data_IF_216616710243
#
_entry.id   IF_216616710243
#
_cell.length_a   1.000
_cell.length_b   1.000
_cell.length_c   1.000
_cell.angle_alpha   90.00
_cell.angle_beta   90.00
_cell.angle_gamma   90.00
#
_symmetry.space_group_name_H-M   'P 1'
#
loop_
_entity.id
_entity.type
_entity.pdbx_description
1 polymer ?
#
# COMPACT_ATOMS: atom_id res chain seq x y z
N UNK A 1 17.67 8.07 20.42
CA UNK A 1 16.30 6.98 19.21
C UNK A 1 16.33 8.60 18.76
N UNK A 2 16.60 8.56 17.45
CA UNK A 2 16.68 9.31 16.35
C UNK A 2 14.80 9.84 16.33
N UNK A 3 14.88 10.96 15.59
CA UNK A 3 13.29 11.71 15.34
C UNK A 3 12.50 11.45 14.78
N UNK A 4 13.10 10.27 14.07
CA UNK A 4 12.59 9.20 12.73
C UNK A 4 12.63 7.78 13.25
N UNK A 5 12.90 7.71 14.55
CA UNK A 5 13.12 6.11 14.45
C UNK A 5 11.56 5.51 14.76
N UNK A 6 10.84 4.76 14.22
CA UNK A 6 9.86 3.25 14.51
C UNK A 6 9.24 3.35 15.69
N UNK A 7 8.01 3.69 16.17
CA UNK A 7 7.69 4.03 17.32
C UNK A 7 6.94 2.19 17.79
N UNK A 8 7.43 1.66 18.63
CA UNK A 8 6.51 0.51 19.02
C UNK A 8 4.76 0.89 19.85
N UNK A 9 4.21 0.40 20.00
CA UNK A 9 3.27 0.57 20.68
C UNK A 9 1.99 -0.28 21.13
N UNK A 10 1.51 -0.18 22.20
CA UNK A 10 0.53 -1.28 22.27
C UNK A 10 -0.96 -0.19 22.00
N UNK A 11 -1.14 -0.62 21.04
CA UNK A 11 -2.58 -0.07 20.08
C UNK A 11 -4.04 -1.03 20.69
N UNK A 12 -5.05 0.31 20.81
CA UNK A 12 -6.16 -0.48 21.16
C UNK A 12 -7.20 0.06 20.24
N UNK A 13 -8.12 -1.20 19.42
CA UNK A 13 -9.17 -1.23 18.65
C UNK A 13 -10.20 -0.22 19.17
N UNK A 14 -10.39 1.20 18.31
CA UNK A 14 -11.61 2.04 18.56
C UNK A 14 -12.31 1.67 17.47
N UNK A 15 -12.41 1.29 16.76
CA UNK A 15 -13.08 0.81 15.40
C UNK A 15 -12.71 -0.15 14.59
N UNK A 16 -13.96 -1.44 14.07
CA UNK A 16 -13.88 -2.58 13.40
C UNK A 16 -15.22 -2.38 12.44
N UNK A 17 -14.60 -2.25 11.36
CA UNK A 17 -15.78 -2.43 10.30
C UNK A 17 -15.57 -2.84 9.45
N UNK A 18 -16.58 -3.71 8.54
CA UNK A 18 -16.65 -4.53 7.56
C UNK A 18 -17.22 -3.54 6.48
N UNK A 19 -15.70 -3.38 5.18
CA UNK A 19 -15.99 -3.11 3.99
C UNK A 19 -15.69 -4.38 2.56
N UNK A 20 -16.93 -4.46 2.45
CA UNK A 20 -16.95 -5.55 1.45
C UNK A 20 -16.01 -7.00 1.96
N UNK A 21 -15.21 -7.50 1.27
CA UNK A 21 -14.02 -8.56 1.67
C UNK A 21 -13.00 -8.17 2.75
N UNK A 22 -13.40 -7.10 2.86
CA UNK A 22 -11.96 -6.30 4.47
C UNK A 22 -12.33 -5.82 5.24
N UNK A 23 -11.96 -5.52 6.21
CA UNK A 23 -12.12 -5.39 7.74
C UNK A 23 -11.04 -3.89 7.98
N UNK A 24 -11.71 -2.60 7.65
CA UNK A 24 -11.08 -1.74 8.65
C UNK A 24 -11.07 -1.39 9.98
N UNK A 25 -9.60 -1.47 10.62
CA UNK A 25 -9.81 -1.26 11.89
C UNK A 25 -8.74 -0.10 12.10
N UNK A 26 -9.65 0.85 13.25
CA UNK A 26 -9.22 2.24 13.66
C UNK A 26 -8.30 2.06 14.93
N UNK A 27 -7.17 2.44 14.72
CA UNK A 27 -5.84 2.05 16.12
C UNK A 27 -5.41 2.91 16.70
N UNK A 28 -5.52 3.22 17.49
CA UNK A 28 -4.46 3.82 18.86
C UNK A 28 -3.41 4.01 18.70
N UNK A 29 -2.34 4.77 18.39
CA UNK A 29 -1.17 4.87 17.55
C UNK A 29 -0.19 5.80 17.89
N UNK A 30 0.00 6.10 19.22
CA UNK A 30 0.50 7.42 19.67
C UNK A 30 2.15 7.59 18.82
N UNK A 31 2.77 8.62 18.42
CA UNK A 31 3.67 8.75 17.83
C UNK A 31 4.31 8.02 16.45
N UNK A 32 3.40 7.27 16.35
CA UNK A 32 3.08 6.80 14.65
C UNK A 32 2.60 8.03 13.66
N UNK A 33 1.04 8.00 13.53
CA UNK A 33 0.52 9.04 13.03
C UNK A 33 1.77 10.23 12.51
N UNK A 34 2.26 10.80 13.56
CA UNK A 34 2.97 12.50 13.54
C UNK A 34 4.38 11.96 12.38
N UNK A 35 4.98 10.75 12.25
CA UNK A 35 5.88 10.10 11.50
C UNK A 35 5.33 10.01 10.27
N UNK A 36 4.15 9.48 10.35
CA UNK A 36 3.46 8.87 8.54
C UNK A 36 3.70 9.51 7.65
N UNK A 37 4.28 9.00 6.46
CA UNK A 37 4.07 9.42 5.28
C UNK A 37 3.54 8.28 4.47
N UNK A 38 2.86 8.75 3.05
CA UNK A 38 2.23 7.51 2.05
C UNK A 38 3.78 6.76 1.80
N UNK A 39 2.51 5.30 1.64
CA UNK A 39 3.97 4.40 1.37
C UNK A 39 4.60 3.72 2.81
N UNK A 40 4.69 4.37 3.75
CA UNK A 40 5.28 3.86 4.96
C UNK A 40 3.60 2.60 5.49
N UNK A 41 4.77 1.89 6.43
CA UNK A 41 3.03 0.53 7.18
C UNK A 41 3.68 0.72 8.24
N UNK A 42 2.62 -0.56 8.70
CA UNK A 42 2.83 -1.21 10.44
C UNK A 42 3.13 -2.38 10.27
N UNK A 43 4.10 -3.25 11.43
CA UNK A 43 3.95 -4.50 11.53
C UNK A 43 3.88 -4.91 12.84
N UNK A 44 2.25 -5.02 12.54
CA UNK A 44 1.36 -6.11 13.43
C UNK A 44 1.74 -7.12 14.25
N UNK A 45 1.93 -7.33 15.67
CA UNK A 45 1.79 -8.78 15.75
C UNK A 45 0.53 -9.40 15.60
N UNK A 46 0.06 -10.68 15.62
CA UNK A 46 -0.87 -11.46 15.42
C UNK A 46 -0.68 -12.67 16.52
N UNK A 47 -1.97 -13.36 16.51
CA UNK A 47 -1.58 -14.07 17.38
C UNK A 47 -1.13 -14.72 18.09
N UNK A 48 -1.70 -14.69 19.49
CA UNK A 48 -0.53 -15.20 20.88
C UNK A 48 0.60 -16.21 20.83
N UNK A 49 0.17 -17.48 19.85
CA UNK A 49 1.22 -18.29 19.13
C UNK A 49 1.87 -18.24 17.82
N UNK A 50 1.92 -17.44 17.53
CA UNK A 50 2.66 -16.70 16.02
C UNK A 50 3.53 -15.59 16.36
N UNK A 51 5.27 -16.17 16.02
CA UNK A 51 6.06 -15.27 16.32
C UNK A 51 6.45 -13.76 15.54
N UNK A 52 5.89 -14.39 14.09
CA UNK A 52 5.69 -13.53 12.75
C UNK A 52 4.17 -12.64 12.71
N UNK A 53 4.89 -11.37 12.25
CA UNK A 53 4.83 -10.14 12.38
C UNK A 53 3.68 -10.21 10.97
N UNK A 54 3.00 -8.92 11.02
CA UNK A 54 1.97 -8.42 9.31
C UNK A 54 2.12 -7.39 9.31
N UNK A 55 2.24 -7.09 7.84
CA UNK A 55 2.80 -5.71 7.43
C UNK A 55 1.40 -5.50 6.99
N UNK A 56 0.99 -4.21 7.30
CA UNK A 56 -0.56 -3.71 7.03
C UNK A 56 0.01 -2.14 6.63
N UNK A 57 -0.57 -2.03 5.43
CA UNK A 57 -0.25 -0.04 5.08
C UNK A 57 -1.48 0.29 6.15
N UNK A 58 -0.88 1.68 6.05
CA UNK A 58 -1.52 2.63 6.84
C UNK A 58 -2.62 3.33 5.63
N UNK A 59 -3.68 3.14 5.98
CA UNK A 59 -4.68 3.89 4.75
C UNK A 59 -5.00 5.22 5.20
N UNK A 60 -5.31 5.45 6.40
CA UNK A 60 -5.23 7.01 6.98
C UNK A 60 -4.64 7.17 8.78
N UNK A 61 -4.00 8.24 8.50
CA UNK A 61 -4.21 8.47 10.13
C UNK A 61 -4.80 10.10 10.44
N UNK A 62 -4.89 10.19 11.83
CA UNK A 62 -5.66 11.36 12.36
C UNK A 62 -4.81 11.46 13.61
N UNK A 63 -3.73 12.91 13.17
CA UNK A 63 -2.88 13.40 14.28
C UNK A 63 -3.88 13.66 15.71
N UNK A 64 -5.04 13.90 15.39
CA UNK A 64 -5.54 15.17 16.40
C UNK A 64 -7.03 14.11 16.72
N UNK A 65 -7.69 14.04 17.88
CA UNK A 65 -9.08 13.27 17.75
C UNK A 65 -9.24 13.60 19.87
N UNK A 66 -10.67 13.04 19.99
CA UNK A 66 -11.22 12.41 20.91
C UNK A 66 -9.89 11.57 21.88
N UNK A 67 -9.58 10.57 21.17
CA UNK A 67 -8.98 9.11 21.74
C UNK A 67 -7.67 9.57 21.31
N UNK A 68 -7.41 10.37 21.15
CA UNK A 68 -5.23 10.74 19.91
C UNK A 68 -5.15 10.27 19.26
N UNK A 69 -4.12 10.11 18.88
CA UNK A 69 -3.69 9.94 17.57
C UNK A 69 -4.06 8.85 17.13
N UNK A 70 -4.38 8.65 16.18
CA UNK A 70 -5.01 7.24 15.30
C UNK A 70 -4.54 7.27 13.70
N UNK A 71 -4.67 5.53 13.39
CA UNK A 71 -4.48 5.80 12.18
C UNK A 71 -5.38 4.06 12.02
N UNK A 72 -5.88 4.24 10.38
CA UNK A 72 -6.65 3.20 10.18
C UNK A 72 -5.77 2.41 9.02
N UNK A 73 -5.93 0.99 9.42
CA UNK A 73 -5.50 -0.24 8.43
C UNK A 73 -6.54 -1.15 8.21
N UNK A 74 -6.56 -1.68 6.80
CA UNK A 74 -7.09 -2.21 5.84
C UNK A 74 -7.03 -4.05 6.11
N UNK A 75 -7.40 -5.11 6.25
CA UNK A 75 -7.18 -5.69 6.69
C UNK A 75 -7.93 -6.86 5.82
N UNK A 76 -7.21 -8.25 5.04
CA UNK A 76 -7.84 -8.92 4.36
C UNK A 76 -7.87 -10.49 4.96
N UNK A 77 -9.18 -10.90 5.40
CA UNK A 77 -8.84 -12.20 6.67
C UNK A 77 -8.90 -13.25 5.68
N UNK A 78 -7.34 -13.36 5.18
CA UNK A 78 -6.58 -14.24 4.80
C UNK A 78 -5.02 -15.07 5.90
N UNK A 79 -5.34 -16.21 5.67
CA UNK A 79 -4.80 -16.74 6.97
C UNK A 79 -4.42 -16.64 7.91
N UNK A 80 -4.12 -17.29 8.87
CA UNK A 80 -4.33 -17.05 10.28
C UNK A 80 -4.15 -15.89 10.89
N UNK A 81 -2.84 -14.78 10.71
CA UNK A 81 -2.71 -13.52 11.05
C UNK A 81 -3.90 -12.62 10.57
N UNK A 82 -4.21 -12.74 9.36
CA UNK A 82 -5.41 -12.01 8.70
C UNK A 82 -6.25 -11.66 9.20
N UNK A 83 -7.04 -13.20 9.14
CA UNK A 83 -8.17 -13.47 10.39
C UNK A 83 -8.49 -13.45 11.71
N UNK A 84 -7.63 -13.51 12.19
CA UNK A 84 -6.79 -13.45 14.00
C UNK A 84 -7.00 -11.24 13.59
N UNK A 85 -6.52 -10.96 13.14
CA UNK A 85 -6.45 -8.94 13.11
C UNK A 85 -8.32 -8.94 12.65
N UNK A 86 -8.57 -9.29 11.46
CA UNK A 86 -10.14 -9.31 11.20
C UNK A 86 -11.29 -9.23 12.01
N UNK A 87 -10.88 -9.92 13.22
CA UNK A 87 -11.97 -10.50 14.19
C UNK A 87 -11.55 -9.65 15.08
N UNK A 88 -10.67 -8.82 15.31
CA UNK A 88 -10.65 -7.93 16.52
C UNK A 88 -11.74 -7.34 16.66
N UNK A 89 -12.37 -7.00 18.44
CA UNK A 89 -13.06 -6.48 18.45
C UNK A 89 -12.77 -4.60 19.25
N UNK A 90 -13.74 -4.04 19.60
CA UNK A 90 -13.69 -2.71 19.91
C UNK A 90 -12.42 -2.92 21.49
N UNK A 91 -11.82 -1.90 21.66
CA UNK A 91 -11.32 -2.59 23.16
C UNK A 91 -10.18 -3.93 22.98
N UNK A 92 -9.86 -4.50 22.01
CA UNK A 92 -9.13 -5.36 21.68
C UNK A 92 -7.67 -4.28 21.18
N UNK A 93 -6.45 -5.14 21.44
CA UNK A 93 -5.30 -4.55 21.90
C UNK A 93 -4.13 -5.34 20.87
N UNK A 94 -3.41 -4.55 20.43
CA UNK A 94 -2.32 -5.51 19.64
C UNK A 94 -1.06 -4.61 19.57
N UNK A 95 -0.29 -4.76 19.49
CA UNK A 95 1.24 -4.74 19.42
C UNK A 95 1.20 -4.13 18.18
N UNK A 96 1.81 -2.98 17.59
CA UNK A 96 2.46 -2.44 16.67
C UNK A 96 3.72 -1.93 16.78
N UNK A 97 4.41 -2.00 15.95
CA UNK A 97 5.67 -1.10 15.16
C UNK A 97 5.43 -0.35 13.64
N UNK A 98 5.66 1.02 14.02
CA UNK A 98 6.09 1.63 12.97
C UNK A 98 6.27 3.37 13.11
N UNK A 99 5.74 4.04 11.86
CA UNK A 99 5.92 3.41 10.83
C UNK A 99 7.08 2.90 9.85
N UNK A 100 7.33 2.37 9.33
CA UNK A 100 8.05 1.19 8.96
C UNK A 100 8.36 1.57 7.22
N UNK A 101 9.75 1.19 6.79
CA UNK A 101 10.03 1.46 5.11
C UNK A 101 9.78 2.83 4.73
N UNK A 102 10.40 2.95 3.24
CA UNK A 102 10.20 4.66 3.08
C UNK A 102 9.14 4.90 2.02
N UNK A 103 8.35 5.94 1.94
CA UNK A 103 7.07 6.29 1.48
C UNK A 103 6.97 6.57 -0.07
N UNK A 104 6.26 6.66 -0.65
CA UNK A 104 6.34 7.09 -1.88
C UNK A 104 7.29 9.00 -2.01
N UNK A 105 7.62 8.91 -2.86
CA UNK A 105 8.60 10.35 -3.63
C UNK A 105 7.11 10.50 -4.59
N UNK A 106 7.16 11.99 -4.37
CA UNK A 106 6.40 12.89 -4.83
C UNK A 106 7.04 13.63 -5.91
N UNK A 107 6.28 14.39 -6.84
CA UNK A 107 6.81 15.01 -8.05
C UNK A 107 6.83 16.07 -7.62
N UNK A 108 8.15 17.07 -7.74
CA UNK A 108 8.97 18.44 -7.40
C UNK A 108 7.98 19.32 -8.06
N UNK A 109 6.87 19.19 -9.32
CA UNK A 109 5.97 20.08 -9.92
C UNK A 109 4.69 19.09 -9.74
N UNK A 110 4.16 19.75 -9.75
CA UNK A 110 2.24 19.50 -10.16
C UNK A 110 2.56 18.63 -11.69
N UNK A 111 2.24 17.45 -11.78
CA UNK A 111 1.85 16.35 -12.74
C UNK A 111 0.52 15.64 -12.98
N UNK A 112 0.39 15.34 -13.82
CA UNK A 112 -0.78 14.38 -14.27
C UNK A 112 -0.51 12.95 -13.28
N UNK A 113 -1.06 12.29 -12.57
CA UNK A 113 -0.54 11.21 -11.73
C UNK A 113 -1.58 9.53 -12.12
N UNK A 114 -1.36 8.63 -11.94
CA UNK A 114 -1.92 7.60 -12.32
C UNK A 114 -1.74 6.78 -11.15
N UNK A 115 -2.42 6.26 -9.81
CA UNK A 115 -2.76 5.30 -9.18
C UNK A 115 -3.04 3.89 -8.98
N UNK A 116 -2.73 3.03 -9.65
CA UNK A 116 -2.88 1.56 -9.70
C UNK A 116 -3.14 0.60 -8.66
N UNK A 117 -4.49 0.14 -8.25
CA UNK A 117 -4.08 -0.66 -6.82
C UNK A 117 -4.97 -1.61 -6.99
N UNK A 118 -5.00 -2.90 -6.65
CA UNK A 118 -5.94 -3.85 -6.32
C UNK A 118 -5.70 -4.64 -4.76
N UNK A 119 -7.41 -4.47 -5.13
CA UNK A 119 -7.95 -4.98 -3.58
C UNK A 119 -7.58 -3.86 -2.48
N UNK A 120 -7.14 -4.58 -1.45
CA UNK A 120 -6.63 -4.01 -0.13
C UNK A 120 -5.06 -3.27 -0.20
N UNK A 121 -4.14 -3.88 -1.23
CA UNK A 121 -3.21 -3.63 -1.10
C UNK A 121 -3.36 -2.31 -2.01
N UNK A 122 -4.20 -1.45 -2.37
CA UNK A 122 -4.68 0.16 -2.67
C UNK A 122 -4.56 1.00 -1.83
N UNK A 123 -4.46 0.16 -0.25
CA UNK A 123 -5.04 1.25 0.89
C UNK A 123 -4.05 2.33 0.73
N UNK A 124 -2.17 1.90 0.82
CA UNK A 124 -1.43 3.03 0.72
C UNK A 124 -1.81 4.44 -0.34
N UNK A 125 -2.35 3.81 -1.65
CA UNK A 125 -2.54 5.14 -2.59
C UNK A 125 -3.66 5.95 -2.25
N UNK A 126 -4.46 5.63 -1.63
CA UNK A 126 -5.34 6.77 -0.75
C UNK A 126 -4.77 8.24 0.16
N UNK A 127 -4.04 7.89 1.08
CA UNK A 127 -3.21 8.70 2.04
C UNK A 127 -2.26 9.67 0.50
N UNK A 128 -1.82 8.75 -0.19
CA UNK A 128 -0.94 9.00 -1.51
C UNK A 128 -1.77 10.49 -2.18
N UNK A 129 -3.00 10.17 -2.48
CA UNK A 129 -3.91 10.88 -3.55
C UNK A 129 -4.13 12.19 -2.96
N UNK A 130 -4.33 12.14 -1.62
CA UNK A 130 -4.64 13.44 -0.86
C UNK A 130 -3.10 14.57 -0.63
N UNK A 131 -2.03 13.45 -0.75
CA UNK A 131 -0.84 14.48 -1.02
C UNK A 131 -0.58 15.13 -2.32
N UNK A 132 -0.88 14.16 -3.10
CA UNK A 132 -0.87 14.70 -4.67
C UNK A 132 -1.73 15.57 -4.72
N UNK A 133 -2.80 16.13 -4.32
CA UNK A 133 -4.00 16.80 -4.35
C UNK A 133 -3.47 18.67 -3.82
N UNK A 134 -3.04 18.03 -2.86
CA UNK A 134 -2.36 19.30 -1.74
C UNK A 134 -1.29 19.83 -2.80
N UNK A 135 -0.39 19.24 -3.40
CA UNK A 135 0.39 19.79 -4.25
C UNK A 135 -0.62 20.32 -5.75
N UNK A 136 -1.57 19.91 -6.23
CA UNK A 136 -2.10 20.39 -7.16
C UNK A 136 -2.08 19.31 -8.54
N UNK A 137 -1.66 18.20 -8.38
CA UNK A 137 -1.73 16.87 -9.42
C UNK A 137 -3.04 16.71 -9.46
N UNK A 138 -2.75 16.42 -10.99
CA UNK A 138 -3.82 15.67 -11.54
C UNK A 138 -4.18 14.41 -11.16
N UNK A 139 -5.12 13.70 -10.26
CA UNK A 139 -5.12 12.04 -9.73
C UNK A 139 -6.14 11.27 -10.57
N UNK A 140 -5.67 10.43 -10.97
CA UNK A 140 -6.46 9.30 -11.27
C UNK A 140 -6.46 7.89 -10.96
N UNK A 141 -7.40 7.38 -10.23
CA UNK A 141 -7.41 6.07 -10.15
C UNK A 141 -7.45 4.81 -11.11
N UNK A 142 -7.10 4.01 -10.80
CA UNK A 142 -7.07 2.53 -11.75
C UNK A 142 -7.39 1.67 -10.65
N UNK A 143 -8.72 1.51 -9.88
CA UNK A 143 -8.64 0.29 -8.98
C UNK A 143 -8.98 -1.15 -9.53
N UNK A 144 -8.73 -2.23 -8.91
CA UNK A 144 -9.15 -3.84 -9.59
C UNK A 144 -9.26 -4.42 -8.43
N UNK A 145 -10.38 -5.41 -8.40
CA UNK A 145 -10.98 -6.68 -7.45
C UNK A 145 -11.32 -7.93 -8.17
N UNK A 146 -11.39 -8.97 -7.54
CA UNK A 146 -12.16 -10.06 -8.35
C UNK A 146 -13.63 -9.91 -8.44
N UNK A 147 -14.31 -9.08 -7.31
CA UNK A 147 -15.56 -8.56 -7.58
C UNK A 147 -15.42 -7.85 -6.85
N UNK A 148 -16.79 -6.88 -7.20
CA UNK A 148 -17.18 -5.20 -6.18
C UNK A 148 -16.71 -5.81 -4.55
N UNK A 149 -16.70 -6.90 -3.79
CA UNK A 149 -16.68 -6.73 -2.63
C UNK A 149 -15.18 -6.66 -2.47
N UNK A 150 -14.28 -7.04 -3.24
CA UNK A 150 -12.60 -7.00 -3.53
C UNK A 150 -12.15 -5.45 -3.98
N UNK A 151 -13.12 -4.32 -3.97
CA UNK A 151 -12.49 -3.14 -4.29
C UNK A 151 -12.39 -2.29 -3.17
N UNK A 152 -11.41 -1.77 -2.88
CA UNK A 152 -11.12 -1.07 -1.86
C UNK A 152 -11.61 0.22 -1.98
N UNK A 153 -13.06 0.53 -1.30
CA UNK A 153 -13.35 2.20 -1.48
C UNK A 153 -13.29 2.97 -2.65
N UNK A 154 -14.09 1.70 -3.89
CA UNK A 154 -14.17 3.27 -5.08
C UNK A 154 -15.04 4.04 -5.07
N UNK A 155 -15.47 4.80 -4.17
CA UNK A 155 -16.53 5.79 -3.42
C UNK A 155 -15.45 6.55 -3.32
N UNK A 156 -14.66 6.52 -2.68
CA UNK A 156 -13.70 7.29 -2.11
C UNK A 156 -12.88 8.35 -2.83
N UNK A 157 -11.99 7.09 -3.64
CA UNK A 157 -11.35 7.38 -4.68
C UNK A 157 -12.10 8.43 -5.96
N UNK A 158 -13.25 7.85 -6.23
CA UNK A 158 -13.96 9.08 -6.83
C UNK A 158 -14.33 10.69 -6.39
N UNK A 159 -14.18 10.12 -4.96
CA UNK A 159 -14.23 11.89 -4.31
C UNK A 159 -12.76 12.50 -4.67
N UNK A 160 -11.56 11.74 -4.36
CA UNK A 160 -10.63 12.70 -4.78
C UNK A 160 -9.97 12.58 -5.39
N UNK A 161 -10.34 11.59 -6.78
CA UNK A 161 -9.66 11.75 -7.91
C UNK A 161 -10.44 12.77 -9.27
N UNK A 162 -9.52 13.27 -10.11
CA UNK A 162 -10.68 13.83 -11.11
C UNK A 162 -11.74 12.26 -12.19
N UNK A 163 -10.80 11.52 -12.09
CA UNK A 163 -11.44 9.90 -12.60
C UNK A 163 -11.35 8.87 -11.60
N UNK A 164 -11.62 7.60 -11.71
CA UNK A 164 -11.41 6.65 -11.22
C UNK A 164 -12.30 5.61 -11.90
N UNK A 165 -11.53 4.79 -12.56
CA UNK A 165 -10.88 3.85 -13.08
C UNK A 165 -11.76 2.27 -12.26
N UNK A 166 -12.81 1.56 -12.88
CA UNK A 166 -13.10 0.39 -11.69
C UNK A 166 -12.65 -0.95 -12.85
N UNK A 167 -12.23 -1.73 -12.31
CA UNK A 167 -11.85 -3.39 -13.32
C UNK A 167 -12.36 -4.26 -12.51
N UNK A 168 -13.07 -4.74 -12.80
CA UNK A 168 -13.56 -6.27 -12.21
C UNK A 168 -13.44 -7.61 -12.34
N UNK A 169 -12.82 -8.74 -12.29
CA UNK A 169 -12.28 -9.49 -12.90
C UNK A 169 -13.94 -10.75 -13.12
N UNK A 170 -14.97 -10.26 -12.56
CA UNK A 170 -15.92 -10.82 -12.40
C UNK A 170 -16.70 -10.07 -13.45
N UNK A 171 -16.60 -9.11 -13.44
CA UNK A 171 -17.92 -8.10 -14.55
C UNK A 171 -18.85 -7.70 -13.75
N UNK A 172 -19.03 -7.62 -12.21
CA UNK A 172 -19.76 -7.10 -11.19
C UNK A 172 -19.71 -5.60 -10.77
N UNK A 173 -19.00 -4.83 -11.22
CA UNK A 173 -18.91 -3.41 -11.16
C UNK A 173 -17.84 -2.82 -12.13
N UNK A 174 -17.82 -1.89 -12.91
CA UNK A 174 -17.26 -1.35 -13.94
C UNK A 174 -17.01 -2.06 -14.80
N UNK A 175 -15.77 -2.01 -15.77
CA UNK A 175 -14.99 -2.57 -16.60
C UNK A 175 -15.09 -4.46 -16.23
N UNK A 176 -15.39 -5.08 -17.27
CA UNK A 176 -15.25 -6.62 -16.53
C UNK A 176 -13.66 -6.97 -17.44
N UNK A 177 -13.13 -7.55 -16.50
CA UNK A 177 -11.84 -8.24 -17.27
C UNK A 177 -10.54 -8.01 -16.46
N UNK A 178 -9.29 -7.82 -17.09
CA UNK A 178 -7.97 -8.16 -16.02
C UNK A 178 -7.40 -6.43 -16.54
N UNK A 179 -7.26 -5.93 -15.08
CA UNK A 179 -6.75 -4.74 -15.13
C UNK A 179 -5.44 -4.48 -15.79
N UNK A 180 -4.75 -5.35 -16.21
CA UNK A 180 -3.28 -5.30 -16.88
C UNK A 180 -3.49 -5.18 -18.74
N UNK A 181 -4.80 -5.82 -19.40
CA UNK A 181 -5.61 -4.92 -20.31
C UNK A 181 -6.31 -3.73 -20.73
N UNK A 182 -6.52 -2.98 -19.62
CA UNK A 182 -7.01 -1.44 -19.46
C UNK A 182 -6.29 -0.47 -19.36
N UNK A 183 -4.87 -1.01 -18.33
CA UNK A 183 -4.03 -0.39 -18.17
C UNK A 183 -3.27 0.79 -19.27
N UNK A 184 -2.78 0.33 -20.33
CA UNK A 184 -2.55 1.27 -21.68
C UNK A 184 -2.99 1.98 -22.36
N UNK A 185 -4.30 2.10 -22.11
CA UNK A 185 -5.16 3.09 -22.59
C UNK A 185 -5.56 4.07 -21.24
N UNK A 186 -5.39 3.70 -20.21
CA UNK A 186 -5.59 4.64 -18.94
C UNK A 186 -4.38 5.48 -18.89
N UNK A 187 -3.33 4.82 -18.93
CA UNK A 187 -1.94 5.65 -19.11
C UNK A 187 -2.09 6.83 -20.34
N UNK A 188 -1.96 6.11 -21.58
CA UNK A 188 -2.35 7.17 -22.78
C UNK A 188 -3.28 8.26 -22.79
N UNK A 189 -4.55 8.34 -22.13
CA UNK A 189 -5.85 8.47 -22.01
C UNK A 189 -5.37 9.89 -20.88
N UNK A 190 -4.71 9.31 -19.38
CA UNK A 190 -4.43 10.37 -18.64
C UNK A 190 -3.11 11.13 -18.48
N UNK A 191 -2.45 10.87 -19.71
CA UNK A 191 -1.11 11.52 -19.82
C UNK A 191 -0.36 11.37 -18.59
N UNK A 192 -0.28 10.26 -18.28
CA UNK A 192 0.13 10.49 -16.88
C UNK A 192 2.09 10.38 -16.62
N UNK A 193 2.49 11.57 -15.82
CA UNK A 193 3.72 11.58 -15.75
C UNK A 193 4.47 10.89 -14.86
N UNK A 194 3.51 10.14 -13.44
CA UNK A 194 3.81 9.01 -13.07
C UNK A 194 3.02 8.43 -12.61
N UNK A 195 3.29 7.09 -12.72
CA UNK A 195 2.65 5.87 -11.70
C UNK A 195 2.71 5.32 -10.85
N UNK A 196 1.86 5.17 -9.54
CA UNK A 196 1.68 4.57 -8.41
C UNK A 196 1.34 3.09 -8.34
N UNK A 197 1.95 2.51 -7.81
CA UNK A 197 1.12 1.08 -7.65
C UNK A 197 1.64 0.22 -6.48
N UNK A 198 0.22 -0.22 -6.66
CA UNK A 198 0.38 -1.27 -5.20
C UNK A 198 -0.78 -2.17 -5.23
N UNK A 199 -0.53 -3.81 -5.70
CA UNK A 199 -0.73 -5.21 -5.58
C UNK A 199 -0.36 -6.13 -5.52
N UNK A 200 -0.67 -7.17 -6.39
CA UNK A 200 0.23 -8.18 -6.64
C UNK A 200 1.68 -8.02 -7.70
N UNK A 201 2.48 -9.20 -6.50
CA UNK A 201 3.80 -8.84 -8.11
C UNK A 201 3.77 -8.74 -10.01
N UNK A 202 2.56 -9.29 -10.18
CA UNK A 202 2.43 -9.25 -11.43
C UNK A 202 1.53 -7.96 -12.39
N UNK A 203 0.41 -7.59 -11.20
CA UNK A 203 0.19 -6.17 -11.70
C UNK A 203 1.31 -5.33 -11.66
N UNK A 204 2.26 -5.37 -10.85
CA UNK A 204 2.88 -4.32 -10.13
C UNK A 204 4.53 -4.33 -11.59
N UNK A 205 4.57 -5.58 -11.81
CA UNK A 205 5.61 -5.45 -13.25
C UNK A 205 5.25 -5.30 -14.51
N UNK A 206 3.10 -5.74 -14.49
CA UNK A 206 2.89 -4.73 -15.10
C UNK A 206 2.82 -3.28 -15.65
N UNK A 207 2.73 -2.89 -14.78
CA UNK A 207 2.66 -1.28 -14.07
C UNK A 207 3.72 -0.76 -14.44
N UNK A 208 5.00 -1.37 -14.21
CA UNK A 208 6.23 -0.48 -14.22
C UNK A 208 6.92 -0.90 -15.84
N UNK A 209 6.25 -2.15 -16.33
CA UNK A 209 6.76 -2.20 -17.90
C UNK A 209 5.90 -1.00 -18.93
N UNK A 210 4.62 -0.90 -18.80
CA UNK A 210 3.84 0.07 -19.30
C UNK A 210 4.16 1.29 -19.27
N UNK A 211 4.25 1.60 -17.73
CA UNK A 211 5.23 3.34 -17.52
C UNK A 211 5.99 3.35 -18.24
N UNK A 212 6.98 2.52 -18.35
CA UNK A 212 8.56 2.26 -19.43
C UNK A 212 7.91 2.74 -20.70
N UNK A 213 7.15 1.54 -21.08
CA UNK A 213 6.56 1.72 -23.07
C UNK A 213 6.22 3.53 -22.95
N UNK A 214 5.96 3.94 -21.65
CA UNK A 214 5.15 5.20 -22.00
C UNK A 214 5.52 6.32 -21.97
N UNK A 215 7.19 6.56 -21.00
CA UNK A 215 7.88 7.50 -21.06
C UNK A 215 7.54 7.77 -19.63
N UNK A 216 6.62 7.16 -18.69
CA UNK A 216 6.07 7.63 -17.40
C UNK A 216 7.48 7.39 -16.25
N UNK A 217 7.48 7.69 -15.25
CA UNK A 217 8.02 7.29 -13.96
C UNK A 217 7.00 6.44 -13.46
N UNK A 218 7.78 4.84 -12.84
CA UNK A 218 6.67 4.63 -11.70
C UNK A 218 7.24 4.48 -10.44
N UNK A 219 6.48 4.21 -9.53
CA UNK A 219 6.69 3.55 -8.29
C UNK A 219 5.71 2.37 -7.46
N UNK A 220 6.37 1.61 -7.24
CA UNK A 220 5.55 0.11 -7.21
C UNK A 220 5.96 -0.14 -5.46
N UNK A 221 5.14 -0.13 -4.86
CA UNK A 221 4.84 -0.84 -3.25
C UNK A 221 4.68 -2.29 -3.09
N UNK A 222 5.69 -2.81 -3.37
CA UNK A 222 5.93 -4.40 -3.00
C UNK A 222 5.35 -5.10 -1.74
N UNK A 223 4.90 -6.20 -1.99
CA UNK A 223 4.59 -6.84 -0.70
C UNK A 223 4.98 -8.20 -0.29
N UNK A 224 5.99 -8.19 0.65
CA UNK A 224 6.92 -9.18 1.01
C UNK A 224 6.52 -10.03 2.78
N UNK A 225 6.74 -10.71 2.56
CA UNK A 225 6.95 -11.69 4.11
C UNK A 225 7.73 -10.53 4.75
N UNK A 226 7.27 -10.14 6.46
CA UNK A 226 7.27 -9.43 7.16
C UNK A 226 7.47 -10.51 8.69
N UNK A 227 8.49 -11.25 8.80
CA UNK A 227 8.79 -11.38 10.16
C UNK A 227 9.07 -10.41 11.71
N UNK A 228 10.20 -10.02 11.22
CA UNK A 228 10.65 -9.23 12.55
C UNK A 228 10.00 -7.47 12.28
N UNK A 229 10.01 -7.25 10.98
CA UNK A 229 9.91 -5.45 10.67
C UNK A 229 10.91 -4.29 11.40
N UNK A 230 12.26 -4.87 11.65
CA UNK A 230 13.04 -4.36 12.24
C UNK A 230 14.52 -4.58 11.46
N UNK A 231 14.51 -4.94 9.91
CA UNK A 231 15.42 -4.89 9.22
C UNK A 231 16.49 -6.43 9.54
N UNK A 232 16.79 -6.82 10.94
CA UNK A 232 17.03 -7.41 11.31
C UNK A 232 17.64 -8.94 10.25
N UNK A 233 16.14 -9.75 10.17
CA UNK A 233 16.06 -11.15 9.85
C UNK A 233 16.20 -11.57 8.43
N UNK A 234 16.17 -10.27 7.57
CA UNK A 234 16.41 -10.36 6.13
C UNK A 234 15.40 -11.38 5.59
N UNK A 235 14.46 -11.68 5.87
CA UNK A 235 13.84 -12.41 5.31
C UNK A 235 12.83 -11.16 3.72
N UNK A 236 12.58 -10.42 4.51
CA UNK A 236 11.37 -9.41 3.78
C UNK A 236 12.82 -9.03 2.73
N UNK A 237 14.07 -9.24 1.68
CA UNK A 237 14.39 -8.68 1.06
C UNK A 237 13.98 -8.59 -0.62
N UNK A 238 14.05 -7.91 -1.04
CA UNK A 238 13.47 -7.77 -2.21
C UNK A 238 15.01 -7.34 -3.27
N UNK A 239 15.47 -7.66 -4.66
CA UNK A 239 16.58 -7.83 -5.41
C UNK A 239 16.45 -6.48 -6.52
N UNK A 240 17.05 -5.77 -6.56
CA UNK A 240 17.12 -4.02 -7.17
C UNK A 240 18.47 -4.25 -8.10
N UNK A 241 18.20 -3.81 -8.85
CA UNK A 241 19.43 -3.01 -10.11
C UNK A 241 19.54 -1.50 -9.75
N UNK A 242 21.32 -1.34 -9.90
CA UNK A 242 21.75 -0.51 -9.34
C UNK A 242 21.91 0.54 -10.06
N UNK A 243 22.10 1.80 -9.96
CA UNK A 243 22.59 2.97 -10.89
C UNK A 243 23.59 2.21 -12.20
N UNK A 244 24.31 1.55 -11.52
CA UNK A 244 25.26 1.11 -12.49
C UNK A 244 25.58 -0.11 -13.07
N UNK A 245 24.52 -0.61 -12.98
CA UNK A 245 23.60 -2.15 -13.53
C UNK A 245 23.94 -3.38 -12.51
N UNK A 246 24.23 -3.13 -11.42
CA UNK A 246 24.96 -4.01 -10.62
C UNK A 246 23.91 -4.88 -9.66
N UNK A 247 23.54 -5.69 -9.59
CA UNK A 247 22.44 -6.38 -8.05
C UNK A 247 22.90 -6.03 -7.11
N UNK A 248 21.88 -5.67 -6.28
CA UNK A 248 22.01 -5.35 -5.06
C UNK A 248 20.22 -5.66 -4.14
N UNK A 249 20.64 -5.85 -3.02
CA UNK A 249 19.61 -6.40 -2.49
C UNK A 249 18.75 -5.38 -1.17
N UNK A 250 17.68 -4.89 -1.20
CA UNK A 250 16.93 -4.27 -0.17
C UNK A 250 16.19 -4.60 0.85
N UNK A 251 16.24 -4.11 2.01
CA UNK A 251 14.78 -4.76 2.52
C UNK A 251 13.74 -3.87 2.86
N UNK A 252 12.31 -4.59 2.42
CA UNK A 252 10.68 -4.00 2.53
C UNK A 252 10.81 -3.21 4.10
N UNK A 253 11.23 -3.76 4.75
CA UNK A 253 11.30 -3.15 5.92
C UNK A 253 11.73 -1.78 6.32
N UNK A 254 12.93 -1.19 5.55
CA UNK A 254 13.83 -0.55 5.92
C UNK A 254 14.33 0.60 5.04
N UNK A 255 14.08 -0.06 3.07
CA UNK A 255 14.47 0.46 2.62
C UNK A 255 13.98 0.20 0.53
N UNK A 256 12.82 -0.38 1.37
CA UNK A 256 11.27 -0.46 0.55
C UNK A 256 10.30 0.02 1.35
N UNK A 257 9.16 -0.72 1.11
CA UNK A 257 9.06 -1.43 0.16
C UNK A 257 8.43 -0.74 -1.55
N UNK A 258 8.30 0.72 -1.16
CA UNK A 258 8.04 1.32 -2.34
C UNK A 258 9.36 1.53 -3.09
N UNK A 259 9.27 0.67 -4.36
CA UNK A 259 10.55 1.13 -5.27
C UNK A 259 10.74 1.59 -6.96
N UNK A 260 11.31 2.56 -7.36
CA UNK A 260 11.38 2.76 -8.56
C UNK A 260 11.05 1.40 -9.42
N UNK A 261 9.93 1.53 -10.20
CA UNK A 261 9.61 0.24 -10.91
C UNK A 261 10.74 -0.47 -12.16
N UNK A 262 11.38 0.38 -12.42
CA UNK A 262 12.18 0.01 -13.35
C UNK A 262 13.76 -0.42 -12.75
N UNK A 263 13.74 0.06 -11.51
CA UNK A 263 14.74 -1.10 -10.74
C UNK A 263 14.61 -2.33 -9.96
N UNK A 264 13.60 -2.50 -10.16
CA UNK A 264 13.14 -4.34 -9.59
C UNK A 264 13.41 -5.09 -10.34
N UNK A 265 14.63 -6.26 -9.39
CA UNK A 265 15.11 -7.18 -10.21
C UNK A 265 13.65 -7.90 -10.03
N UNK A 266 12.18 -7.92 -10.84
CA UNK A 266 11.36 -8.93 -11.26
C UNK A 266 11.93 -10.29 -11.48
N UNK A 267 12.71 -10.66 -12.02
CA UNK A 267 13.13 -12.61 -12.15
C UNK A 267 13.19 -12.96 -10.93
N UNK A 268 13.45 -12.02 -9.76
CA UNK A 268 14.11 -12.46 -8.30
C UNK A 268 12.56 -12.90 -7.37
N UNK A 269 11.70 -12.43 -8.49
CA UNK A 269 10.05 -11.86 -7.34
C UNK A 269 9.31 -12.70 -8.46
N UNK A 270 9.34 -14.19 -7.94
CA UNK A 270 8.01 -14.82 -8.40
C UNK A 270 8.45 -16.00 -8.40
N UNK A 271 9.52 -17.08 -7.10
CA UNK A 271 9.23 -17.95 -6.69
C UNK A 271 8.26 -18.46 -5.47
N UNK A 272 6.79 -19.22 -5.81
CA UNK A 272 6.05 -18.90 -4.71
C UNK A 272 7.08 -19.83 -3.11
N UNK A 273 7.51 -19.21 -2.50
CA UNK A 273 8.04 -19.94 -1.02
C UNK A 273 6.35 -19.75 0.08
#
# INVERSE_FOLDING_TARGET
>A
MGERDPRHVLAEVLASRRAGAFRHLTLTARGIPELFRPGTFVAASVAPTQMTRRALWIHRVSPTGTFGPTLDVVVEPRGVGGRWLADLTVGARVELTGPLGRPFSLPREPVACLLVGEGWSAAPLFPLAERLRDRQSAVTFLLSGADEAHLLTPREARRMARAAHVVTADGSVGRHGDVMSVLPAVLESTGAAVVYAAGPTALLRAVAGAAAAAGAQSQVALQEPLPCGTGLCRACVIGVRGTDGAAHQVRACLEGPVLPGDRVAWESLGGGR
#
